data_IF_631814307700
#
_entry.id   IF_631814307700
#
_cell.length_a   1.000
_cell.length_b   1.000
_cell.length_c   1.000
_cell.angle_alpha   90.00
_cell.angle_beta   90.00
_cell.angle_gamma   90.00
#
_symmetry.space_group_name_H-M   'P 1'
#
loop_
_entity.id
_entity.type
_entity.pdbx_description
1 polymer ?
#
# COMPACT_ATOMS: atom_id res chain seq x y z
N UNK A 1 0.96 -8.40 -1.87
CA UNK A 1 -0.53 -9.54 -1.66
C UNK A 1 -0.68 -9.51 -0.66
N UNK A 2 -2.41 -9.41 -0.16
CA UNK A 2 -2.66 -10.00 1.53
C UNK A 2 -3.10 -11.44 1.56
N UNK A 3 -3.76 -12.37 0.58
CA UNK A 3 -4.27 -13.65 0.37
C UNK A 3 -3.27 -14.32 0.06
N UNK A 4 -3.76 -14.11 -1.56
CA UNK A 4 -3.52 -14.96 -2.43
C UNK A 4 -2.18 -14.32 -3.60
N UNK A 5 -0.89 -15.54 -4.02
CA UNK A 5 -0.08 -14.45 -4.89
C UNK A 5 -0.54 -13.80 -6.16
N UNK A 6 -1.87 -14.54 -6.54
CA UNK A 6 -2.80 -13.95 -7.81
C UNK A 6 -2.50 -12.39 -7.76
N UNK A 7 -2.64 -11.69 -6.72
CA UNK A 7 -3.24 -10.53 -6.85
C UNK A 7 -2.08 -9.53 -6.86
N UNK A 8 -0.98 -10.21 -6.93
CA UNK A 8 0.62 -9.40 -7.50
C UNK A 8 0.31 -8.95 -9.34
N UNK A 9 -0.41 -9.64 -9.96
CA UNK A 9 -0.64 -9.14 -11.13
C UNK A 9 -1.76 -9.44 -11.40
N UNK A 10 -2.41 -8.41 -12.26
CA UNK A 10 -4.11 -8.28 -12.41
C UNK A 10 -4.13 -7.81 -14.15
N UNK A 11 -5.00 -8.02 -14.69
CA UNK A 11 -5.49 -7.38 -15.93
C UNK A 11 -6.92 -7.23 -16.07
N UNK A 12 -7.34 -5.65 -16.27
CA UNK A 12 -8.29 -4.99 -16.65
C UNK A 12 -9.28 -5.71 -15.22
N UNK A 13 -8.53 -5.66 -14.07
CA UNK A 13 -9.02 -5.93 -12.54
C UNK A 13 -9.43 -7.48 -12.09
N UNK A 14 -9.06 -8.21 -13.50
CA UNK A 14 -9.02 -9.78 -12.93
C UNK A 14 -7.75 -10.36 -12.45
N UNK A 15 -7.95 -10.89 -11.40
CA UNK A 15 -5.93 -11.62 -10.63
C UNK A 15 -5.50 -12.65 -11.89
N UNK A 16 -4.36 -12.95 -11.79
CA UNK A 16 -3.74 -14.01 -13.06
C UNK A 16 -4.09 -15.12 -12.09
N UNK A 17 -4.72 -16.17 -13.74
CA UNK A 17 -5.20 -17.32 -13.08
C UNK A 17 -4.09 -18.10 -12.41
N UNK A 18 -4.19 -18.98 -11.40
CA UNK A 18 -3.07 -19.60 -10.77
C UNK A 18 -2.82 -20.92 -11.80
N UNK A 19 -3.51 -21.67 -13.10
CA UNK A 19 -2.56 -22.05 -13.96
C UNK A 19 -2.10 -21.50 -14.81
N UNK A 20 -2.07 -20.06 -15.37
CA UNK A 20 -1.39 -19.20 -15.60
C UNK A 20 0.14 -19.20 -14.99
N UNK A 21 -0.16 -18.81 -13.86
CA UNK A 21 1.20 -18.94 -12.71
C UNK A 21 1.90 -20.00 -12.70
N UNK A 22 1.28 -20.97 -12.68
CA UNK A 22 2.24 -22.30 -12.81
C UNK A 22 2.95 -22.65 -14.27
N UNK A 23 2.16 -22.07 -15.43
CA UNK A 23 3.06 -22.35 -16.57
C UNK A 23 3.73 -21.30 -17.32
N UNK A 24 3.74 -20.12 -16.72
CA UNK A 24 5.03 -18.55 -16.90
C UNK A 24 6.16 -19.38 -15.65
N UNK A 25 5.68 -20.19 -14.68
CA UNK A 25 6.86 -20.81 -13.34
C UNK A 25 8.01 -21.81 -14.38
N UNK A 26 6.87 -22.50 -15.32
CA UNK A 26 7.90 -23.49 -16.12
C UNK A 26 8.92 -22.78 -17.39
N UNK A 27 7.76 -21.92 -17.75
CA UNK A 27 8.74 -21.53 -18.75
C UNK A 27 9.61 -19.93 -18.49
N UNK A 28 9.80 -19.93 -17.15
CA UNK A 28 10.85 -18.86 -16.76
C UNK A 28 12.29 -19.63 -16.14
N UNK A 29 11.55 -20.74 -15.61
CA UNK A 29 12.65 -21.33 -15.06
C UNK A 29 13.37 -21.96 -16.40
N UNK A 30 13.02 -22.76 -17.38
CA UNK A 30 13.71 -23.21 -18.54
C UNK A 30 14.60 -21.94 -19.22
N UNK A 31 14.34 -20.65 -18.77
CA UNK A 31 15.45 -19.67 -19.60
C UNK A 31 16.58 -19.84 -18.57
N UNK A 32 15.79 -19.61 -17.41
CA UNK A 32 17.13 -19.16 -15.88
C UNK A 32 17.85 -20.37 -16.02
N UNK A 33 17.45 -21.49 -16.22
CA UNK A 33 18.56 -22.88 -16.33
C UNK A 33 19.86 -22.76 -17.43
N UNK A 34 18.96 -22.16 -18.30
CA UNK A 34 20.14 -22.03 -19.34
C UNK A 34 20.96 -20.89 -19.72
N UNK A 35 20.96 -20.02 -18.56
CA UNK A 35 21.52 -18.57 -18.25
C UNK A 35 22.11 -18.82 -16.77
N UNK A 36 23.47 -18.98 -17.05
CA UNK A 36 24.52 -19.15 -15.71
C UNK A 36 24.54 -17.63 -15.01
N UNK A 37 24.25 -16.52 -15.20
CA UNK A 37 24.19 -15.18 -14.62
C UNK A 37 23.04 -14.84 -13.92
N UNK A 38 21.94 -16.20 -14.24
CA UNK A 38 20.58 -16.16 -13.42
C UNK A 38 20.39 -16.72 -12.21
N UNK A 39 21.59 -16.85 -11.96
CA UNK A 39 21.63 -18.18 -10.17
C UNK A 39 21.65 -17.48 -9.11
N UNK A 40 21.02 -15.78 -9.09
CA UNK A 40 21.45 -15.40 -8.00
C UNK A 40 19.97 -14.16 -8.04
N UNK A 41 18.93 -14.69 -9.15
CA UNK A 41 17.66 -14.23 -8.68
C UNK A 41 16.88 -14.09 -7.84
N UNK A 42 16.79 -12.49 -7.20
CA UNK A 42 15.52 -12.56 -6.21
C UNK A 42 14.01 -13.30 -6.54
N UNK A 43 13.22 -13.83 -5.55
CA UNK A 43 12.05 -13.95 -5.85
C UNK A 43 10.93 -13.05 -6.54
N UNK A 44 11.40 -11.72 -6.36
CA UNK A 44 11.04 -10.20 -6.42
C UNK A 44 11.20 -10.31 -8.58
N UNK A 45 12.29 -10.37 -8.41
CA UNK A 45 13.06 -10.24 -10.00
C UNK A 45 12.02 -11.62 -10.92
N UNK A 46 11.83 -13.09 -10.31
CA UNK A 46 11.35 -13.65 -10.59
C UNK A 46 9.65 -13.67 -10.96
N UNK A 47 9.14 -12.87 -9.83
CA UNK A 47 7.64 -12.42 -10.00
C UNK A 47 7.58 -11.36 -10.95
N UNK A 48 8.26 -10.53 -11.43
CA UNK A 48 8.61 -9.18 -12.32
C UNK A 48 8.76 -9.79 -13.87
N UNK A 49 9.38 -10.62 -13.69
CA UNK A 49 9.71 -11.43 -15.19
C UNK A 49 8.38 -11.87 -15.71
N UNK A 50 7.90 -13.03 -14.74
CA UNK A 50 6.38 -13.42 -14.77
C UNK A 50 5.73 -12.72 -15.32
N UNK A 51 5.31 -11.47 -14.34
CA UNK A 51 4.71 -9.93 -14.72
C UNK A 51 4.27 -9.59 -16.07
N UNK A 52 5.80 -9.26 -16.44
CA UNK A 52 6.07 -8.63 -18.07
C UNK A 52 5.70 -9.81 -19.14
N UNK A 53 6.22 -11.12 -18.92
CA UNK A 53 5.43 -11.78 -19.82
C UNK A 53 4.17 -11.83 -20.20
N UNK A 54 3.14 -12.28 -18.74
CA UNK A 54 2.14 -12.32 -18.58
C UNK A 54 1.16 -11.07 -19.83
N UNK A 55 1.51 -10.02 -19.06
CA UNK A 55 1.19 -8.79 -19.84
C UNK A 55 1.57 -8.63 -21.38
N UNK A 56 2.61 -9.02 -21.55
CA UNK A 56 3.03 -9.34 -23.45
C UNK A 56 2.06 -10.26 -23.94
N UNK A 57 1.43 -11.51 -23.15
CA UNK A 57 0.66 -12.56 -24.18
C UNK A 57 -0.52 -12.25 -23.50
N UNK A 58 -1.34 -11.53 -23.04
CA UNK A 58 -2.27 -10.85 -23.21
C UNK A 58 -2.51 -9.71 -23.88
N UNK A 59 -1.29 -8.74 -24.57
CA UNK A 59 -1.28 -7.68 -25.52
C UNK A 59 -2.04 -6.66 -24.59
N UNK A 60 -1.20 -6.28 -23.15
CA UNK A 60 -1.46 -5.17 -22.60
C UNK A 60 -1.06 -3.62 -23.41
N UNK A 61 -2.17 -2.70 -23.59
CA UNK A 61 -1.92 -1.98 -24.27
C UNK A 61 -0.95 -0.87 -23.10
N UNK A 62 -1.32 -0.55 -21.41
CA UNK A 62 -0.52 -0.08 -20.32
C UNK A 62 -0.47 -0.78 -19.34
N UNK A 63 0.21 -0.61 -18.72
CA UNK A 63 0.93 -1.65 -17.54
C UNK A 63 1.07 -0.28 -16.08
N UNK A 64 0.65 -0.29 -15.17
CA UNK A 64 0.93 0.05 -14.18
C UNK A 64 1.81 -0.50 -13.24
N UNK A 65 3.39 -0.26 -12.57
CA UNK A 65 4.03 -0.91 -12.55
C UNK A 65 5.01 -0.20 -10.89
N UNK A 66 4.26 -0.95 -10.14
CA UNK A 66 4.97 -0.64 -8.86
C UNK A 66 6.31 -1.35 -8.33
N UNK A 67 7.44 -0.43 -8.45
CA UNK A 67 8.89 -1.23 -7.82
C UNK A 67 8.40 -1.40 -6.21
N UNK A 68 9.19 -2.87 -6.07
CA UNK A 68 9.48 -3.52 -4.77
C UNK A 68 9.79 -2.47 -3.79
N UNK A 69 11.88 -2.48 -3.89
CA UNK A 69 12.18 -1.81 -3.04
C UNK A 69 13.05 -0.35 -3.82
N UNK A 70 13.14 0.63 -3.14
CA UNK A 70 13.51 1.27 -3.10
C UNK A 70 12.84 1.97 -4.61
N UNK A 71 14.11 1.66 -5.56
CA UNK A 71 13.58 2.75 -7.52
C UNK A 71 15.13 2.16 -8.58
N UNK A 72 16.07 2.46 -7.83
CA UNK A 72 17.46 2.37 -8.96
C UNK A 72 17.83 0.71 -9.57
N UNK A 73 17.69 0.06 -8.22
CA UNK A 73 18.06 -1.33 -8.66
C UNK A 73 16.72 -2.41 -8.17
N UNK A 74 15.83 -1.62 -8.34
CA UNK A 74 14.49 -2.77 -8.45
C UNK A 74 14.57 -3.29 -9.68
N UNK A 75 13.79 -4.79 -9.96
CA UNK A 75 13.75 -5.35 -11.03
C UNK A 75 13.23 -4.62 -12.00
N UNK A 76 12.31 -3.98 -11.67
CA UNK A 76 11.28 -3.17 -12.18
C UNK A 76 11.46 -2.02 -13.43
N UNK A 77 12.88 -1.51 -12.81
CA UNK A 77 13.55 -0.59 -13.51
C UNK A 77 14.28 -0.34 -14.69
N UNK A 78 13.89 -2.09 -14.92
CA UNK A 78 14.23 -2.28 -16.37
C UNK A 78 13.40 -1.44 -18.28
N UNK A 79 12.31 -0.91 -17.33
CA UNK A 79 11.18 -0.55 -17.88
C UNK A 79 11.74 0.99 -18.41
N UNK A 80 10.96 1.27 -19.64
CA UNK A 80 11.10 3.08 -19.75
C UNK A 80 9.83 3.18 -19.92
N UNK A 81 9.35 4.18 -18.96
CA UNK A 81 7.77 4.47 -18.13
C UNK A 81 7.65 5.11 -19.44
N UNK A 82 6.22 5.62 -19.49
CA UNK A 82 5.08 6.67 -19.89
C UNK A 82 5.30 8.09 -18.81
N UNK A 83 5.09 7.38 -17.58
CA UNK A 83 4.98 8.39 -16.89
C UNK A 83 6.05 7.93 -15.53
N UNK A 84 6.55 8.77 -14.85
CA UNK A 84 7.11 8.38 -13.66
C UNK A 84 6.57 8.65 -12.16
N UNK A 85 5.88 8.41 -11.69
CA UNK A 85 5.58 8.58 -10.24
C UNK A 85 6.45 8.63 -8.50
N UNK A 86 6.57 9.34 -7.86
CA UNK A 86 7.43 8.85 -7.01
C UNK A 86 6.22 9.54 -5.77
N UNK A 87 5.96 8.97 -5.52
CA UNK A 87 4.42 9.46 -4.16
C UNK A 87 5.13 10.28 -2.77
N UNK A 88 6.18 10.10 -2.06
CA UNK A 88 6.74 10.32 -1.14
C UNK A 88 7.77 9.72 -0.39
N UNK A 89 8.54 10.75 0.30
CA UNK A 89 9.62 9.38 1.09
C UNK A 89 9.81 9.37 2.54
N UNK A 90 10.15 8.37 3.04
CA UNK A 90 9.76 8.48 4.88
C UNK A 90 11.17 7.50 4.80
N UNK A 91 11.44 7.50 6.29
CA UNK A 91 12.03 7.15 6.75
C UNK A 91 11.72 4.97 6.93
N UNK A 92 11.82 4.68 5.91
CA UNK A 92 11.60 2.62 5.83
C UNK A 92 12.39 1.94 5.04
N UNK A 93 12.78 0.78 4.90
CA UNK A 93 14.25 -0.03 5.07
C UNK A 93 15.29 0.55 4.76
N UNK A 94 15.50 1.04 6.09
CA UNK A 94 16.98 1.84 6.27
C UNK A 94 17.82 0.94 6.19
N UNK A 95 18.08 -0.53 6.58
CA UNK A 95 19.03 -1.21 6.17
C UNK A 95 19.01 -1.68 4.82
N UNK A 96 18.26 -1.49 3.91
CA UNK A 96 18.87 -1.25 2.34
C UNK A 96 18.81 -0.19 1.61
N UNK A 97 17.83 1.06 2.18
CA UNK A 97 18.10 2.12 1.05
C UNK A 97 18.52 3.12 1.54
N UNK A 98 19.24 3.29 3.01
CA UNK A 98 20.01 3.62 4.13
C UNK A 98 19.26 4.84 4.77
N UNK A 99 20.11 5.35 5.84
CA UNK A 99 19.57 6.09 6.82
C UNK A 99 18.91 7.59 7.07
N UNK A 100 19.07 8.07 6.15
CA UNK A 100 18.29 9.34 5.64
C UNK A 100 17.22 9.63 4.17
N UNK A 101 16.61 10.49 4.59
CA UNK A 101 15.82 10.93 3.81
C UNK A 101 16.40 11.13 2.17
N UNK A 102 17.57 11.45 2.50
CA UNK A 102 18.14 11.61 0.68
C UNK A 102 18.98 10.67 0.50
N UNK A 103 19.35 9.94 1.16
CA UNK A 103 19.77 8.68 0.42
C UNK A 103 18.26 7.95 0.07
N UNK A 104 17.56 7.21 0.61
CA UNK A 104 16.78 6.65 0.32
C UNK A 104 15.38 7.39 -0.52
N UNK A 105 15.54 8.64 -1.07
CA UNK A 105 14.99 9.75 -2.13
C UNK A 105 16.25 9.39 -3.01
N UNK A 106 17.19 9.21 -3.20
CA UNK A 106 17.99 8.93 -4.22
C UNK A 106 17.90 7.66 -4.51
N UNK A 107 17.57 6.72 -3.56
CA UNK A 107 17.39 5.21 -4.24
C UNK A 107 16.10 5.13 -5.06
N UNK A 108 15.36 6.04 -4.20
CA UNK A 108 13.89 6.03 -5.17
C UNK A 108 13.89 6.82 -6.30
N UNK A 109 14.51 8.41 -6.30
CA UNK A 109 14.78 8.29 -7.78
C UNK A 109 15.71 8.00 -8.48
N UNK A 110 16.31 6.99 -8.60
CA UNK A 110 16.85 5.65 -9.75
C UNK A 110 16.18 5.80 -10.83
N UNK A 111 14.48 5.32 -10.82
CA UNK A 111 13.65 5.46 -11.70
C UNK A 111 12.93 6.40 -12.46
N UNK A 112 13.87 7.30 -12.72
CA UNK A 112 13.55 8.78 -13.66
C UNK A 112 14.51 8.05 -14.57
N UNK A 113 13.68 8.63 -15.86
CA UNK A 113 14.76 8.36 -16.92
C UNK A 113 14.73 9.77 -17.68
N UNK A 114 15.59 9.87 -18.55
CA UNK A 114 14.99 11.42 -19.84
C UNK A 114 14.25 11.50 -20.23
N UNK A 115 13.88 12.26 -20.10
CA UNK A 115 12.80 12.43 -21.55
C UNK A 115 11.27 12.30 -21.09
N UNK A 116 11.47 11.41 -19.31
CA UNK A 116 10.10 10.97 -19.40
C UNK A 116 9.32 11.69 -17.88
N UNK A 117 8.31 12.36 -18.21
CA UNK A 117 7.55 13.28 -16.92
C UNK A 117 7.52 12.39 -15.54
N UNK A 118 8.37 13.25 -14.74
CA UNK A 118 8.03 12.91 -13.18
C UNK A 118 6.76 13.48 -12.60
N UNK A 119 5.99 12.56 -11.84
CA UNK A 119 5.05 13.21 -11.39
C UNK A 119 5.33 13.13 -9.40
N UNK A 120 5.34 13.74 -8.86
CA UNK A 120 5.55 14.00 -7.30
C UNK A 120 5.31 14.32 -5.83
N UNK A 121 4.71 14.06 -4.81
CA UNK A 121 4.12 14.46 -3.59
C UNK A 121 5.24 14.84 -2.98
N UNK A 122 6.57 14.32 -3.33
CA UNK A 122 7.93 14.56 -2.43
C UNK A 122 7.55 16.28 -2.07
N UNK A 123 8.34 16.77 -0.36
CA UNK A 123 8.69 18.01 -0.43
C UNK A 123 9.85 18.06 0.50
N UNK A 124 10.39 19.13 0.71
CA UNK A 124 12.02 19.82 1.24
C UNK A 124 12.91 18.80 0.82
N UNK A 125 13.83 18.30 1.42
CA UNK A 125 15.06 17.66 0.83
C UNK A 125 14.86 16.21 -0.02
N UNK A 126 13.88 15.51 0.28
CA UNK A 126 13.36 14.49 -0.73
C UNK A 126 13.15 15.32 -1.85
N UNK A 127 12.24 16.03 -2.46
CA UNK A 127 11.74 16.73 -3.43
C UNK A 127 13.40 17.30 -4.03
N UNK A 128 14.04 18.32 -3.30
CA UNK A 128 15.10 18.44 -4.05
C UNK A 128 16.34 17.37 -4.78
N UNK A 129 16.40 16.39 -3.74
CA UNK A 129 16.90 15.33 -4.80
C UNK A 129 16.10 14.77 -5.93
N UNK A 130 14.84 14.51 -5.83
CA UNK A 130 14.34 13.77 -6.85
C UNK A 130 14.21 15.19 -8.05
N UNK A 131 14.24 16.47 -8.20
CA UNK A 131 14.26 17.64 -8.75
C UNK A 131 15.72 17.88 -9.66
N UNK A 132 16.69 17.43 -8.85
CA UNK A 132 18.11 16.84 -9.57
C UNK A 132 18.20 15.63 -9.98
N UNK A 133 17.50 14.71 -9.98
CA UNK A 133 17.39 13.64 -10.96
C UNK A 133 16.81 14.00 -12.10
N UNK A 134 15.77 14.46 -11.74
CA UNK A 134 14.97 15.09 -12.93
C UNK A 134 15.44 16.57 -13.84
N UNK A 135 16.49 16.77 -13.72
CA UNK A 135 16.82 17.88 -14.56
C UNK A 135 17.36 17.92 -15.99
N UNK A 136 16.89 16.92 -16.46
CA UNK A 136 16.68 16.33 -18.52
C UNK A 136 15.26 16.07 -18.19
N UNK A 137 14.22 16.41 -17.25
CA UNK A 137 12.69 15.56 -17.72
C UNK A 137 11.59 16.76 -17.34
N UNK A 138 10.41 16.56 -17.39
CA UNK A 138 9.29 17.70 -16.52
C UNK A 138 9.19 17.13 -15.48
N UNK A 139 9.10 17.85 -14.40
CA UNK A 139 9.10 17.43 -13.06
C UNK A 139 7.55 18.27 -12.46
N UNK A 140 6.54 17.47 -12.17
CA UNK A 140 5.42 17.79 -11.83
C UNK A 140 5.34 17.35 -9.86
N UNK A 141 5.60 18.78 -9.73
CA UNK A 141 5.63 18.58 -7.74
C UNK A 141 4.34 18.95 -7.43
N UNK A 142 3.61 18.16 -6.78
CA UNK A 142 2.52 18.87 -5.62
C UNK A 142 2.63 19.69 -5.07
N UNK A 143 1.81 20.99 -5.04
CA UNK A 143 1.76 22.09 -4.22
C UNK A 143 2.86 23.15 -5.30
N UNK A 144 3.01 22.77 -6.72
CA UNK A 144 3.38 24.10 -7.18
C UNK A 144 2.98 23.31 -9.14
N UNK A 145 2.72 22.20 -9.56
CA UNK A 145 2.34 21.82 -10.35
C UNK A 145 0.84 21.60 -10.18
N UNK A 146 0.22 21.48 -9.51
CA UNK A 146 -0.92 20.51 -9.36
C UNK A 146 -1.35 20.67 -7.73
N UNK A 147 -2.72 21.03 -7.36
CA UNK A 147 -2.80 21.17 -5.99
C UNK A 147 -4.31 20.15 -5.78
N UNK A 148 -4.42 19.44 -4.88
CA UNK A 148 -5.90 19.31 -4.27
C UNK A 148 -6.41 20.04 -2.92
N UNK A 149 -7.97 19.72 -2.62
CA UNK A 149 -8.04 20.31 -1.13
C UNK A 149 -9.21 19.45 -0.77
N UNK A 150 -8.85 18.17 0.41
CA UNK A 150 -10.16 17.86 1.29
C UNK A 150 -11.33 18.67 1.48
N UNK A 151 -12.08 18.19 0.74
CA UNK A 151 -13.79 18.88 1.37
C UNK A 151 -14.44 17.69 2.32
N UNK A 152 -13.85 17.00 2.63
CA UNK A 152 -14.98 16.08 3.74
C UNK A 152 -14.00 14.41 3.69
N UNK A 153 -14.14 13.84 4.24
CA UNK A 153 -14.19 12.35 4.17
C UNK A 153 -14.41 11.80 2.89
N UNK A 154 -13.53 11.47 1.71
CA UNK A 154 -13.31 10.36 0.56
C UNK A 154 -13.97 11.58 -0.56
N UNK A 155 -13.40 12.90 -0.45
CA UNK A 155 -14.35 14.05 -1.25
C UNK A 155 -13.16 14.73 -1.54
N UNK A 156 -12.39 15.64 -2.76
CA UNK A 156 -12.18 16.32 -3.03
C UNK A 156 -12.10 17.16 -4.07
N UNK A 157 -11.42 18.77 -4.04
CA UNK A 157 -11.22 19.21 -5.10
C UNK A 157 -10.19 19.35 -5.93
N UNK A 158 -9.60 19.09 -6.99
CA UNK A 158 -8.60 18.82 -7.53
C UNK A 158 -8.10 20.00 -8.39
N UNK A 159 -6.79 20.62 -8.50
CA UNK A 159 -6.62 21.75 -9.65
C UNK A 159 -5.21 20.47 -10.62
N UNK A 160 -5.02 20.27 -11.82
CA UNK A 160 -4.23 19.71 -12.10
C UNK A 160 -3.46 20.51 -13.44
N UNK A 161 -2.66 20.16 -14.10
CA UNK A 161 -1.62 20.49 -15.06
C UNK A 161 -2.81 21.27 -16.51
N UNK A 162 -4.04 20.67 -16.78
CA UNK A 162 -5.20 21.04 -17.25
C UNK A 162 -6.46 21.11 -17.04
N UNK A 163 -6.72 19.91 -16.15
CA UNK A 163 -7.80 19.66 -15.72
C UNK A 163 -8.44 20.28 -14.43
N UNK A 164 -9.32 20.62 -14.02
CA UNK A 164 -9.57 21.43 -13.05
C UNK A 164 -11.12 20.23 -12.41
N UNK A 165 -11.44 19.44 -11.08
CA UNK A 165 -12.09 18.80 -11.16
C UNK A 165 -12.71 19.50 -9.68
N UNK A 166 -13.87 19.47 -9.38
CA UNK A 166 -14.86 20.01 -8.27
C UNK A 166 -15.54 18.78 -7.67
N UNK A 167 -15.51 18.18 -6.61
CA UNK A 167 -16.10 17.12 -5.87
C UNK A 167 -15.75 16.17 -6.44
N UNK A 168 -14.38 15.51 -6.75
CA UNK A 168 -14.07 14.37 -6.37
C UNK A 168 -14.45 13.48 -5.61
N UNK A 169 -15.25 12.58 -5.60
CA UNK A 169 -15.34 11.00 -4.48
C UNK A 169 -14.04 9.99 -4.73
N UNK A 170 -14.03 9.88 -3.52
CA UNK A 170 -12.61 8.45 -3.68
C UNK A 170 -13.14 7.68 -3.16
N UNK A 171 -13.03 6.55 -3.13
CA UNK A 171 -13.73 4.86 -2.89
C UNK A 171 -12.55 4.69 -1.61
N UNK A 172 -11.50 5.16 -1.72
CA UNK A 172 -10.52 4.75 -0.20
C UNK A 172 -10.76 5.63 0.68
N UNK A 173 -10.55 5.44 2.33
CA UNK A 173 -10.75 6.25 3.07
C UNK A 173 -9.35 6.65 3.39
N UNK A 174 -9.24 7.98 4.61
CA UNK A 174 -8.14 8.94 4.47
C UNK A 174 -7.75 9.43 3.86
N UNK A 175 -6.58 10.51 4.98
CA UNK A 175 -6.34 12.26 3.57
C UNK A 175 -5.10 11.80 2.62
N UNK A 176 -4.44 10.50 3.36
CA UNK A 176 -3.46 10.29 2.59
C UNK A 176 -4.44 9.42 0.97
N UNK A 177 -4.99 9.07 1.13
CA UNK A 177 -5.79 8.46 -0.15
C UNK A 177 -6.17 9.94 -1.58
N UNK A 178 -6.40 10.79 -0.69
CA UNK A 178 -6.75 11.84 -1.58
C UNK A 178 -5.92 12.29 -2.00
N UNK A 179 -4.54 12.38 -1.23
CA UNK A 179 -2.92 12.45 -1.66
C UNK A 179 -2.29 11.75 -2.97
N UNK A 180 -2.45 10.42 -2.88
CA UNK A 180 -2.29 9.43 -3.47
C UNK A 180 -3.17 9.61 -4.72
N UNK A 181 -4.57 10.43 -5.09
CA UNK A 181 -5.44 10.42 -5.79
C UNK A 181 -4.84 11.55 -6.27
N UNK A 182 -4.77 12.41 -5.92
CA UNK A 182 -4.08 13.58 -6.76
C UNK A 182 -2.85 13.32 -7.45
N UNK A 183 -2.20 12.44 -7.23
CA UNK A 183 -0.84 12.28 -8.09
C UNK A 183 -1.50 11.08 -8.84
N UNK A 184 -2.25 10.22 -8.79
CA UNK A 184 -2.83 9.46 -9.80
C UNK A 184 -3.71 10.04 -11.39
N UNK A 185 -4.44 11.43 -10.40
CA UNK A 185 -5.01 12.38 -11.66
C UNK A 185 -3.72 13.03 -12.14
N UNK A 186 -2.60 13.67 -11.64
CA UNK A 186 -1.60 14.43 -12.64
C UNK A 186 -0.72 13.31 -13.67
N UNK A 187 -0.45 12.19 -13.03
CA UNK A 187 0.57 11.43 -14.20
C UNK A 187 -1.15 10.81 -15.47
N UNK A 188 -2.08 10.80 -15.02
CA UNK A 188 -3.71 10.55 -16.25
C UNK A 188 -3.04 11.33 -17.13
N UNK A 189 -3.36 12.95 -16.81
CA UNK A 189 -3.00 14.08 -17.65
C UNK A 189 -1.96 13.96 -17.94
N UNK A 190 -0.67 13.22 -17.87
CA UNK A 190 0.34 13.20 -18.89
C UNK A 190 0.49 12.20 -19.66
N UNK A 191 -0.58 10.96 -19.39
CA UNK A 191 -0.97 10.08 -20.55
C UNK A 191 -1.41 10.51 -21.70
N UNK A 192 -2.27 11.18 -21.75
CA UNK A 192 -2.59 12.27 -22.94
C UNK A 192 -1.80 12.10 -24.08
N UNK A 193 -0.89 13.06 -23.83
CA UNK A 193 -0.51 13.46 -25.12
C UNK A 193 0.32 12.39 -25.88
N UNK A 194 0.51 10.98 -24.76
CA UNK A 194 0.91 9.19 -25.21
C UNK A 194 -0.28 8.43 -26.03
N UNK A 195 -1.15 9.05 -26.15
CA UNK A 195 -2.39 8.22 -26.80
C UNK A 195 -2.89 7.63 -26.02
N UNK A 196 -3.30 7.71 -24.17
CA UNK A 196 -3.90 7.33 -23.56
C UNK A 196 -5.07 8.52 -23.32
N UNK A 197 -5.65 9.18 -23.66
CA UNK A 197 -6.99 10.22 -22.87
C UNK A 197 -7.95 9.80 -22.19
N UNK A 198 -7.70 9.78 -21.09
CA UNK A 198 -8.95 9.12 -20.06
C UNK A 198 -9.74 10.69 -19.93
N UNK A 199 -11.35 10.14 -20.41
CA UNK A 199 -12.41 11.09 -20.16
C UNK A 199 -13.00 11.51 -18.27
N UNK A 200 -13.48 12.65 -18.52
CA UNK A 200 -13.77 12.95 -17.12
C UNK A 200 -14.30 11.59 -16.52
N UNK A 201 -15.78 11.16 -17.07
CA UNK A 201 -16.76 9.72 -16.56
C UNK A 201 -15.70 8.80 -15.98
N UNK A 202 -14.69 8.19 -16.39
CA UNK A 202 -14.19 7.18 -16.28
C UNK A 202 -13.05 7.78 -15.12
N UNK A 203 -12.55 9.03 -14.88
CA UNK A 203 -11.30 9.47 -14.03
C UNK A 203 -13.20 9.20 -12.48
N UNK A 204 -13.82 10.11 -12.75
CA UNK A 204 -14.97 10.15 -11.86
C UNK A 204 -15.34 8.64 -11.26
N UNK A 205 -15.29 7.94 -12.14
CA UNK A 205 -16.27 6.22 -12.08
C UNK A 205 -15.11 5.42 -11.48
N UNK A 206 -13.40 5.59 -11.45
CA UNK A 206 -12.18 5.15 -11.46
C UNK A 206 -11.97 5.30 -9.80
N UNK A 207 -12.06 6.58 -9.52
CA UNK A 207 -11.96 6.67 -7.88
C UNK A 207 -13.02 6.75 -7.26
N UNK A 208 -14.29 6.37 -7.61
CA UNK A 208 -15.01 5.85 -6.53
C UNK A 208 -15.46 4.83 -6.32
N UNK A 209 -14.85 3.98 -7.39
CA UNK A 209 -15.22 2.43 -7.27
C UNK A 209 -13.79 1.60 -6.86
N UNK A 210 -12.48 2.55 -6.76
CA UNK A 210 -11.64 1.78 -5.83
C UNK A 210 -11.73 1.40 -5.01
N UNK A 211 -11.08 0.39 -4.80
CA UNK A 211 -11.19 -0.63 -3.97
C UNK A 211 -9.99 -1.54 -3.36
N UNK A 212 -8.92 -1.20 -2.20
CA UNK A 212 -7.96 -1.63 -1.77
C UNK A 212 -8.32 -2.69 -0.31
N UNK A 213 -7.88 -3.93 -0.28
CA UNK A 213 -8.17 -4.93 0.78
C UNK A 213 -7.01 -4.07 2.02
N UNK A 214 -7.68 -3.96 2.97
CA UNK A 214 -6.51 -4.16 4.07
C UNK A 214 -6.09 -2.22 4.44
N UNK A 215 -7.11 -1.55 3.43
CA UNK A 215 -6.44 0.10 3.45
C UNK A 215 -7.63 0.79 3.99
N UNK A 216 -7.72 0.87 5.60
CA UNK A 216 -8.75 1.18 6.04
C UNK A 216 -10.16 1.19 5.46
N UNK A 217 -9.61 -0.79 5.21
CA UNK A 217 -11.21 -1.37 5.37
C UNK A 217 -12.26 -1.60 6.26
N UNK A 218 -13.54 -1.07 5.84
CA UNK A 218 -14.44 -0.99 6.83
C UNK A 218 -15.62 -2.49 5.89
N UNK A 219 -15.26 -2.98 7.93
CA UNK A 219 -16.26 -4.13 7.36
C UNK A 219 -17.38 -4.22 8.09
N UNK A 220 -18.88 -3.80 7.66
CA UNK A 220 -20.19 -3.64 8.43
C UNK A 220 -21.17 -4.75 8.35
N UNK A 221 -21.59 -5.43 9.50
CA UNK A 221 -22.63 -6.59 9.22
C UNK A 221 -23.48 -6.17 10.49
N UNK A 222 -25.09 -6.13 10.09
CA UNK A 222 -26.29 -5.87 10.99
C UNK A 222 -25.86 -6.33 12.76
N UNK A 223 -25.78 -6.11 13.75
CA UNK A 223 -26.03 -6.52 14.76
C UNK A 223 -24.77 -7.31 14.94
N UNK A 224 -23.73 -6.83 14.55
CA UNK A 224 -21.76 -6.60 14.66
C UNK A 224 -21.15 -5.81 15.09
N UNK A 225 -20.02 -5.64 16.02
CA UNK A 225 -19.27 -4.50 15.88
C UNK A 225 -18.56 -4.15 14.47
N UNK A 226 -18.68 -2.63 14.52
CA UNK A 226 -17.89 -2.78 13.06
C UNK A 226 -15.78 -3.14 13.10
N UNK A 227 -15.93 -3.59 12.21
CA UNK A 227 -13.98 -4.06 11.89
C UNK A 227 -13.55 -3.06 11.05
N UNK A 228 -12.53 -2.52 11.07
CA UNK A 228 -11.53 -1.89 10.48
C UNK A 228 -10.52 -2.44 10.54
N UNK A 229 -10.16 -2.76 9.08
CA UNK A 229 -8.59 -3.70 8.64
C UNK A 229 -7.73 -2.46 8.22
N UNK A 230 -6.76 -3.06 8.79
CA UNK A 230 -5.35 -1.93 7.98
C UNK A 230 -4.18 -2.31 8.06
N UNK A 231 -3.43 -2.35 6.93
CA UNK A 231 -2.19 -3.14 7.15
C UNK A 231 -0.99 -2.50 7.36
N UNK A 232 -1.51 -1.41 8.45
CA UNK A 232 -0.18 -0.44 8.69
C UNK A 232 1.12 -2.02 9.98
N UNK A 233 1.93 -1.43 8.98
CA UNK A 233 3.06 -2.48 9.40
C UNK A 233 4.69 -1.72 9.97
N UNK A 234 4.78 -0.13 10.16
CA UNK A 234 5.66 0.79 10.75
C UNK A 234 5.04 2.12 11.41
N UNK A 235 5.93 2.48 11.64
CA UNK A 235 5.22 3.66 12.93
C UNK A 235 3.99 4.87 12.10
N UNK A 236 4.84 5.35 10.44
CA UNK A 236 4.25 6.12 9.73
C UNK A 236 2.48 5.12 9.38
N UNK A 237 2.57 4.35 9.07
CA UNK A 237 1.40 3.89 8.96
C UNK A 237 0.53 3.73 10.15
N UNK A 238 0.90 3.10 11.30
CA UNK A 238 0.45 3.57 12.40
C UNK A 238 0.01 4.77 12.88
N UNK A 239 1.14 5.50 12.89
CA UNK A 239 0.46 7.31 13.02
C UNK A 239 -0.66 7.84 11.70
N UNK A 240 -0.54 7.24 10.65
CA UNK A 240 -1.50 7.63 10.00
C UNK A 240 -2.70 7.09 10.89
N UNK A 241 -3.45 5.90 10.84
CA UNK A 241 -4.47 4.77 11.02
C UNK A 241 -5.07 5.62 12.33
N UNK A 242 -3.86 6.20 13.51
CA UNK A 242 -4.24 6.58 14.86
C UNK A 242 -4.66 8.20 14.65
N UNK A 243 -4.20 8.91 13.48
CA UNK A 243 -5.07 9.92 13.37
C UNK A 243 -6.67 9.67 12.19
N UNK A 244 -6.80 8.45 11.62
CA UNK A 244 -7.63 8.28 11.42
C UNK A 244 -9.32 8.15 12.14
N UNK A 245 -8.49 7.20 13.24
CA UNK A 245 -9.16 6.97 14.31
C UNK A 245 -9.82 7.79 15.73
N UNK A 246 -8.91 8.97 15.85
CA UNK A 246 -9.09 10.24 16.22
C UNK A 246 -10.23 11.11 15.80
N UNK A 247 -9.91 10.84 14.50
CA UNK A 247 -11.39 12.07 13.54
C UNK A 247 -12.28 11.29 13.60
N UNK A 248 -12.63 9.99 13.15
CA UNK A 248 -13.71 9.38 12.62
C UNK A 248 -14.50 8.95 13.72
N UNK A 249 -14.15 8.01 15.20
CA UNK A 249 -13.86 7.06 16.35
C UNK A 249 -14.16 7.80 17.12
N UNK A 250 -13.91 8.78 17.37
CA UNK A 250 -13.96 9.54 19.03
C UNK A 250 -14.75 8.64 19.92
N UNK A 251 -15.89 8.69 19.66
CA UNK A 251 -16.54 8.36 20.74
C UNK A 251 -17.40 6.36 20.58
N UNK A 252 -16.59 5.93 20.32
CA UNK A 252 -16.52 4.37 20.32
C UNK A 252 -15.10 3.76 21.06
N UNK A 253 -15.57 2.41 21.65
CA UNK A 253 -14.80 1.77 22.80
C UNK A 253 -13.76 0.94 21.38
N UNK A 254 -12.75 0.80 21.39
CA UNK A 254 -11.74 0.28 20.61
C UNK A 254 -11.26 -0.71 20.87
N UNK A 255 -10.88 -1.90 20.25
CA UNK A 255 -10.56 -3.39 20.34
C UNK A 255 -9.33 -3.66 19.52
N UNK A 256 -7.79 -3.85 20.02
CA UNK A 256 -7.24 -3.56 18.95
C UNK A 256 -6.80 -5.26 19.17
N UNK A 257 -6.77 -6.01 17.84
CA UNK A 257 -5.81 -7.08 17.63
C UNK A 257 -4.87 -6.83 16.61
N UNK A 258 -3.43 -7.17 17.22
CA UNK A 258 -2.18 -6.48 16.94
C UNK A 258 -1.24 -7.87 16.71
N UNK A 259 -1.06 -8.24 15.87
CA UNK A 259 0.08 -9.14 15.07
C UNK A 259 1.35 -8.43 14.03
N UNK A 260 2.61 -8.73 14.38
CA UNK A 260 3.51 -7.88 13.75
C UNK A 260 5.04 -8.68 13.72
N UNK A 261 5.78 -8.62 12.72
CA UNK A 261 7.00 -8.93 12.49
C UNK A 261 7.96 -8.39 13.14
N UNK A 262 8.94 -9.44 13.41
CA UNK A 262 9.91 -9.66 14.63
C UNK A 262 11.05 -8.19 13.95
N UNK A 263 11.20 -7.87 12.47
CA UNK A 263 11.92 -6.54 12.40
C UNK A 263 11.17 -5.52 12.24
N UNK A 264 10.24 -5.36 12.88
CA UNK A 264 9.68 -4.10 12.95
C UNK A 264 9.61 -2.93 13.84
N UNK A 265 9.37 -2.29 13.92
CA UNK A 265 9.46 -0.89 15.49
C UNK A 265 8.37 -1.64 16.13
N UNK A 266 7.44 -2.09 16.38
CA UNK A 266 6.23 -2.32 17.12
C UNK A 266 6.43 -1.49 18.23
N UNK A 267 7.81 -1.49 18.88
CA UNK A 267 7.54 -0.28 20.25
C UNK A 267 7.01 0.98 19.70
N UNK A 268 7.62 1.47 19.26
CA UNK A 268 7.27 2.48 18.42
C UNK A 268 5.69 2.91 18.24
N UNK A 269 5.29 1.68 17.50
CA UNK A 269 3.74 1.57 16.79
C UNK A 269 3.14 1.54 18.07
N UNK A 270 2.90 0.63 18.97
CA UNK A 270 2.07 0.29 20.16
C UNK A 270 2.39 1.68 20.96
N UNK A 271 3.21 2.53 21.05
CA UNK A 271 3.17 3.53 21.53
C UNK A 271 2.42 4.95 21.32
N UNK A 272 2.06 4.62 19.67
CA UNK A 272 1.30 5.63 19.34
C UNK A 272 -0.06 5.18 19.04
N UNK A 273 -0.80 3.79 19.21
CA UNK A 273 -1.88 3.33 18.88
C UNK A 273 -2.58 2.55 20.00
N UNK A 274 -1.45 2.42 21.35
CA UNK A 274 -2.85 2.31 22.51
C UNK A 274 -2.83 3.68 23.44
N UNK A 275 -2.67 4.59 22.89
CA UNK A 275 -3.21 5.61 23.69
C UNK A 275 -4.95 5.68 23.30
N UNK A 276 -5.05 5.41 22.36
CA UNK A 276 -6.40 5.80 21.60
C UNK A 276 -7.37 4.48 21.43
N UNK A 277 -6.96 3.08 22.18
CA UNK A 277 -7.93 2.02 22.05
C UNK A 277 -7.89 1.76 23.88
N UNK A 278 -9.09 0.89 24.26
CA UNK A 278 -9.21 0.14 25.58
C UNK A 278 -9.01 -0.90 25.57
N UNK A 279 -8.73 -1.77 24.94
CA UNK A 279 -8.54 -3.81 24.93
C UNK A 279 -7.52 -3.65 23.94
N UNK A 280 -6.46 -4.89 24.28
CA UNK A 280 -5.07 -4.62 22.98
C UNK A 280 -5.48 -6.34 23.56
N UNK A 281 -5.64 -7.64 21.89
CA UNK A 281 -5.22 -8.68 22.06
C UNK A 281 -3.90 -9.10 21.09
N UNK A 282 -3.02 -9.19 21.63
CA UNK A 282 -1.77 -9.71 20.71
C UNK A 282 -1.74 -10.76 20.22
N UNK A 283 -1.37 -10.93 18.93
CA UNK A 283 -1.74 -11.94 18.26
C UNK A 283 0.02 -12.41 17.29
N UNK A 284 0.10 -13.78 16.81
CA UNK A 284 0.73 -13.65 15.79
C UNK A 284 0.27 -14.55 14.36
N UNK A 285 0.48 -14.35 13.41
CA UNK A 285 0.21 -15.25 12.09
C UNK A 285 1.18 -16.10 11.89
N UNK A 286 0.40 -17.53 11.15
CA UNK A 286 1.68 -18.39 10.90
C UNK A 286 2.72 -18.37 10.04
N UNK A 287 3.61 -17.77 10.29
CA UNK A 287 4.76 -17.26 9.61
C UNK A 287 6.10 -17.26 10.80
N UNK A 288 7.11 -17.79 10.55
CA UNK A 288 8.04 -17.89 11.29
C UNK A 288 8.41 -16.25 11.96
N UNK A 289 8.76 -15.43 11.06
CA UNK A 289 9.23 -14.41 10.65
C UNK A 289 8.28 -13.39 12.19
N UNK A 290 7.18 -13.79 11.97
CA UNK A 290 6.52 -13.24 13.51
C UNK A 290 6.80 -13.38 15.08
N UNK A 291 6.32 -12.02 15.26
CA UNK A 291 6.88 -11.38 16.68
C UNK A 291 6.37 -12.43 17.45
N UNK A 292 7.02 -13.20 18.67
CA UNK A 292 6.37 -13.79 19.50
C UNK A 292 5.49 -12.69 20.55
N UNK A 293 3.81 -13.20 21.07
CA UNK A 293 3.09 -12.06 21.35
C UNK A 293 3.82 -11.34 23.23
N UNK A 294 4.38 -12.80 23.98
CA UNK A 294 5.21 -12.18 24.72
C UNK A 294 6.27 -11.66 24.79
N UNK A 295 6.59 -11.28 23.80
CA UNK A 295 7.97 -10.24 23.35
C UNK A 295 7.27 -8.76 23.38
N UNK A 296 5.99 -9.40 22.46
CA UNK A 296 5.25 -7.78 22.20
C UNK A 296 4.06 -7.27 23.06
N UNK A 297 4.22 -7.97 24.31
CA UNK A 297 3.28 -7.59 25.61
C UNK A 297 4.20 -7.02 26.71
N UNK A 298 5.53 -7.02 26.79
CA UNK A 298 6.19 -6.01 26.95
C UNK A 298 6.34 -4.35 26.78
N UNK A 299 5.63 -4.40 25.21
CA UNK A 299 5.18 -2.71 25.42
C UNK A 299 3.75 -2.26 25.01
N UNK A 300 2.79 -3.38 25.74
CA UNK A 300 1.28 -3.14 26.06
C UNK A 300 0.82 -3.93 27.42
N UNK A 301 1.24 -3.18 28.48
CA UNK A 301 0.33 -3.82 29.59
C UNK A 301 -0.87 -4.08 29.52
N UNK A 302 -1.37 -5.02 29.79
CA UNK A 302 -2.94 -5.12 30.25
C UNK A 302 -3.58 -6.13 28.79
N UNK A 303 -2.42 -6.50 27.79
CA UNK A 303 -2.72 -6.95 26.51
C UNK A 303 -2.91 -8.20 26.80
N UNK A 304 -4.20 -8.92 26.55
CA UNK A 304 -4.42 -10.08 26.08
C UNK A 304 -3.47 -11.42 25.41
N UNK A 305 -3.15 -12.37 25.29
CA UNK A 305 -2.53 -12.83 24.47
C UNK A 305 -3.24 -13.79 24.30
N UNK A 306 -3.71 -14.13 22.17
CA UNK A 306 -3.81 -15.16 21.79
C UNK A 306 -3.63 -15.83 20.60
N UNK A 307 -3.56 -17.31 20.73
CA UNK A 307 -2.74 -18.14 20.23
C UNK A 307 -2.69 -18.16 18.82
N UNK A 308 -3.52 -18.00 18.28
CA UNK A 308 -3.45 -17.81 16.36
C UNK A 308 -4.66 -16.33 16.40
N UNK A 309 -4.23 -15.78 14.88
CA UNK A 309 -5.12 -14.83 14.88
C UNK A 309 -6.89 -15.12 14.53
N UNK A 310 -7.06 -16.76 14.62
CA UNK A 310 -8.26 -16.49 15.32
C UNK A 310 -8.78 -16.58 16.02
N UNK A 311 -7.92 -17.00 17.68
CA UNK A 311 -8.43 -16.64 18.34
C UNK A 311 -8.74 -15.10 18.87
N UNK A 312 -7.76 -14.72 18.44
CA UNK A 312 -7.62 -12.77 18.43
C UNK A 312 -8.83 -12.40 18.00
N UNK A 313 -9.35 -12.93 16.66
CA UNK A 313 -10.52 -12.32 16.21
C UNK A 313 -11.56 -12.84 17.11
N UNK A 314 -11.72 -14.05 17.74
CA UNK A 314 -12.96 -14.71 18.06
C UNK A 314 -13.27 -13.81 19.29
N UNK A 315 -11.87 -13.25 20.22
CA UNK A 315 -11.89 -13.42 21.41
C UNK A 315 -12.26 -11.64 21.12
N UNK A 316 -11.93 -10.69 20.14
CA UNK A 316 -11.94 -9.09 20.14
C UNK A 316 -14.06 -9.34 20.02
N UNK A 317 -14.69 -10.40 18.86
CA UNK A 317 -15.70 -10.47 18.98
C UNK A 317 -16.32 -10.50 20.14
N UNK A 318 -15.77 -11.03 21.32
CA UNK A 318 -16.67 -11.79 22.86
C UNK A 318 -16.62 -10.64 23.48
N UNK A 319 -15.60 -9.84 23.11
CA UNK A 319 -15.29 -8.36 23.92
C UNK A 319 -16.44 -7.09 23.17
N UNK A 320 -16.24 -7.09 22.54
CA UNK A 320 -16.56 -5.85 21.55
C UNK A 320 -18.56 -5.96 21.79
N UNK A 321 -19.28 -4.97 21.63
CA UNK A 321 -21.13 -5.06 21.19
C UNK A 321 -21.30 -4.60 20.10
N UNK A 322 -22.28 -4.45 18.98
CA UNK A 322 -22.34 -3.42 17.91
C UNK A 322 -22.12 -1.94 17.85
N UNK A 323 -21.88 -1.72 18.80
CA UNK A 323 -21.36 0.50 18.85
C UNK A 323 -20.32 0.06 18.88
N UNK A 324 -19.22 -1.08 19.27
CA UNK A 324 -17.71 -0.97 19.86
C UNK A 324 -17.15 -0.61 18.24
N UNK A 325 -15.61 -0.60 17.78
CA UNK A 325 -15.32 -0.33 17.04
C UNK A 325 -13.97 -2.23 17.03
N UNK A 326 -13.72 -2.97 16.49
CA UNK A 326 -12.85 -3.61 16.14
C UNK A 326 -11.87 -3.49 15.18
N UNK A 327 -10.49 -3.07 15.68
CA UNK A 327 -9.31 -2.87 14.74
C UNK A 327 -8.24 -3.72 14.54
N UNK A 328 -8.19 -4.13 13.64
CA UNK A 328 -7.06 -5.20 13.09
C UNK A 328 -5.97 -4.76 12.34
N UNK A 329 -4.31 -5.22 12.51
CA UNK A 329 -3.36 -4.41 12.30
C UNK A 329 -1.97 -4.66 12.36
N UNK A 330 -0.86 -4.28 12.07
CA UNK A 330 -0.02 -4.56 12.39
C UNK A 330 0.94 -5.47 11.62
N UNK A 331 0.83 -6.26 10.71
CA UNK A 331 1.04 -6.88 9.45
C UNK A 331 0.01 -7.11 8.51
N UNK A 332 0.75 -7.30 7.46
CA UNK A 332 -0.10 -7.77 6.01
C UNK A 332 -0.51 -9.12 6.41
N UNK A 333 0.20 -10.21 6.85
CA UNK A 333 0.25 -11.20 7.11
C UNK A 333 -0.91 -11.85 8.25
N UNK A 334 -1.09 -10.85 9.69
CA UNK A 334 -2.17 -10.96 10.66
C UNK A 334 -3.20 -10.73 9.98
N UNK A 335 -3.27 -9.46 9.28
CA UNK A 335 -4.85 -8.84 8.31
C UNK A 335 -5.48 -9.65 7.14
N UNK A 336 -4.25 -10.74 6.28
CA UNK A 336 -4.77 -11.33 5.61
C UNK A 336 -5.34 -12.84 6.11
N UNK A 337 -4.88 -12.97 7.27
CA UNK A 337 -5.07 -14.38 8.11
C UNK A 337 -7.00 -14.07 8.38
N UNK A 338 -7.52 -12.46 9.35
CA UNK A 338 -8.30 -12.34 9.50
C UNK A 338 -9.41 -11.93 8.99
N UNK A 339 -8.45 -11.47 7.57
CA UNK A 339 -9.67 -10.87 6.49
C UNK A 339 -10.16 -12.33 5.80
N UNK A 340 -9.58 -13.78 5.99
CA UNK A 340 -10.55 -14.35 5.25
C UNK A 340 -11.49 -15.24 6.33
N UNK A 341 -11.04 -15.17 7.85
CA UNK A 341 -11.54 -15.85 8.75
C UNK A 341 -13.25 -14.84 8.76
N UNK A 342 -12.70 -12.86 8.04
CA UNK A 342 -14.43 -12.37 8.29
C UNK A 342 -14.90 -13.19 7.19
N UNK A 343 -14.13 -13.03 5.76
CA UNK A 343 -14.80 -13.52 4.59
C UNK A 343 -15.58 -15.01 4.88
N UNK A 344 -15.11 -15.81 5.69
CA UNK A 344 -15.85 -17.24 5.93
C UNK A 344 -16.93 -16.51 6.97
N UNK A 345 -16.85 -15.69 7.49
CA UNK A 345 -18.58 -15.57 8.28
C UNK A 345 -19.16 -14.89 7.43
N UNK A 346 -19.58 -14.65 6.71
CA UNK A 346 -20.07 -13.88 5.70
C UNK A 346 -21.90 -14.59 5.17
#
# INVERSE_FOLDING_TARGET
HLISFTERIAVNGDYIPEAEVAELTEFIKERIDREESARSLTFFDFTTALAFEYFKRKGVAIAVVEAGLGGRLDSTNVLRPLVTVITNVGLDHQEYLGSTIKEIAREKAGVVKEHVPVVTGARGESLEVIRAAAAQTALYALGESFLYKSKGEQLMWYRGIRMTYDDLSVGLRGDHQLFNAALALCALELLSPAGFPVREYAVRKGLASVQWPARLELVRKPGQPLVLIDGAHNPDGVGTLVSYLKNHFVNRKKILVFGVMKDKDFKEMLQEILPVVQQTILTRPEIERAALPADVARYAPGALIAASVKDAVDGAFALADEHDLIIITGSFYTVGEAKRLLDERS
#
